data_IF_905152061122
#
_entry.id   IF_905152061122
#
_cell.length_a   1.000
_cell.length_b   1.000
_cell.length_c   1.000
_cell.angle_alpha   90.00
_cell.angle_beta   90.00
_cell.angle_gamma   90.00
#
_symmetry.space_group_name_H-M   'P 1'
#
loop_
_entity.id
_entity.type
_entity.pdbx_description
1 polymer ?
#
# COMPACT_ATOMS: atom_id res chain seq x y z
N UNK A 1 -3.82 -24.44 -2.77
CA UNK A 1 -3.18 -23.16 -2.77
C UNK A 1 -3.44 -22.03 -1.54
N UNK A 2 -3.13 -22.51 -0.34
CA UNK A 2 -3.07 -21.73 0.68
C UNK A 2 -1.85 -20.57 1.19
N UNK A 3 -0.65 -20.75 0.32
CA UNK A 3 0.87 -21.06 1.01
C UNK A 3 1.01 -19.13 0.72
N UNK A 4 0.12 -18.62 -0.31
CA UNK A 4 1.30 -17.75 -0.93
C UNK A 4 0.83 -16.44 -0.42
N UNK A 5 -0.49 -16.54 0.03
CA UNK A 5 -1.10 -15.65 1.29
C UNK A 5 -0.60 -15.18 2.59
N UNK A 6 -0.68 -16.51 2.80
CA UNK A 6 0.27 -16.48 4.33
C UNK A 6 1.85 -16.09 4.30
N UNK A 7 2.48 -16.01 3.27
CA UNK A 7 3.90 -15.67 3.08
C UNK A 7 4.09 -14.36 3.27
N UNK A 8 3.34 -13.19 2.17
CA UNK A 8 3.04 -12.35 2.21
C UNK A 8 2.67 -11.51 3.18
N UNK A 9 1.93 -11.97 4.18
CA UNK A 9 1.86 -11.37 5.07
C UNK A 9 2.82 -11.01 6.65
N UNK A 10 3.71 -12.21 6.49
CA UNK A 10 4.53 -12.35 6.91
C UNK A 10 5.99 -10.98 6.46
N UNK A 11 6.15 -11.16 5.56
CA UNK A 11 7.34 -10.40 4.79
C UNK A 11 6.52 -9.02 5.21
N UNK A 12 5.42 -8.27 5.18
CA UNK A 12 5.39 -7.19 5.08
C UNK A 12 5.68 -6.32 6.32
N UNK A 13 5.92 -7.37 7.15
CA UNK A 13 6.47 -7.11 8.61
C UNK A 13 8.00 -6.92 8.87
N UNK A 14 8.61 -7.66 7.76
CA UNK A 14 10.57 -7.97 8.09
C UNK A 14 11.24 -6.46 7.59
N UNK A 15 11.66 -6.07 8.21
CA UNK A 15 12.67 -5.25 8.03
C UNK A 15 13.99 -5.64 7.81
N UNK A 16 14.68 -4.81 6.60
CA UNK A 16 16.02 -4.29 6.77
C UNK A 16 16.85 -3.20 5.18
N UNK A 17 16.27 -2.56 4.82
CA UNK A 17 17.52 -1.35 4.72
C UNK A 17 18.79 -1.75 3.12
N UNK A 18 17.84 -1.88 2.07
CA UNK A 18 18.91 -1.46 1.37
C UNK A 18 18.38 -0.87 0.02
N UNK A 19 18.75 0.35 -0.52
CA UNK A 19 18.24 1.48 -1.73
C UNK A 19 18.04 1.25 -3.06
N UNK A 20 17.37 2.13 -3.62
CA UNK A 20 16.88 1.85 -5.16
C UNK A 20 15.85 2.76 -5.09
N UNK A 21 16.10 3.68 -5.89
CA UNK A 21 15.15 5.03 -6.45
C UNK A 21 13.06 5.22 -5.97
N UNK A 22 12.93 4.82 -4.94
CA UNK A 22 11.45 4.53 -5.06
C UNK A 22 11.20 5.83 -4.99
N UNK A 23 9.69 6.39 -6.27
CA UNK A 23 9.36 7.58 -5.78
C UNK A 23 8.66 7.65 -4.32
N UNK A 24 8.53 8.72 -3.61
CA UNK A 24 8.60 9.34 -2.31
C UNK A 24 6.70 8.50 -2.39
N UNK A 25 6.44 7.43 -1.20
CA UNK A 25 5.44 6.61 -1.26
C UNK A 25 5.00 7.97 -0.04
N UNK A 26 3.96 8.52 -0.11
CA UNK A 26 3.82 9.51 1.58
C UNK A 26 2.26 8.26 1.74
N UNK A 27 2.48 8.55 3.09
CA UNK A 27 1.48 8.22 3.95
C UNK A 27 0.79 9.03 4.84
N UNK A 28 -1.01 9.10 4.15
CA UNK A 28 -1.53 9.81 5.20
C UNK A 28 -2.16 8.97 5.91
N UNK A 29 -1.82 9.75 7.05
CA UNK A 29 -1.90 8.93 8.36
C UNK A 29 -1.73 10.16 9.13
N UNK A 30 -2.92 10.10 10.27
CA UNK A 30 -2.25 11.00 11.61
C UNK A 30 -1.40 11.13 12.44
N UNK A 31 -0.74 9.93 12.37
CA UNK A 31 0.71 9.73 12.50
C UNK A 31 1.75 8.98 11.71
N UNK A 32 2.15 9.67 11.24
CA UNK A 32 2.95 9.92 10.02
C UNK A 32 4.42 9.76 10.19
N UNK A 33 5.15 8.17 10.70
CA UNK A 33 6.48 7.63 10.95
C UNK A 33 6.28 6.60 10.44
N UNK A 34 5.08 5.86 10.01
CA UNK A 34 4.97 4.16 9.67
C UNK A 34 6.01 4.05 8.30
N UNK A 35 6.80 3.99 8.10
CA UNK A 35 7.84 2.90 7.23
C UNK A 35 6.59 1.68 6.66
N UNK A 36 6.14 1.49 5.36
CA UNK A 36 5.63 0.19 5.25
C UNK A 36 7.02 -0.40 4.73
N UNK A 37 7.16 -1.65 4.86
CA UNK A 37 8.26 -2.81 4.45
C UNK A 37 7.98 -2.46 2.69
N UNK A 38 9.70 -2.92 2.25
CA UNK A 38 9.87 -2.40 0.68
C UNK A 38 8.59 -3.40 -0.41
N UNK A 39 8.26 -4.79 0.17
CA UNK A 39 7.51 -5.53 -0.68
C UNK A 39 6.14 -5.11 -0.80
N UNK A 40 5.84 -4.98 0.28
CA UNK A 40 4.30 -3.63 0.68
C UNK A 40 4.28 -2.39 -0.64
N UNK A 41 5.56 -2.02 -0.64
CA UNK A 41 5.74 -0.70 -1.34
C UNK A 41 6.00 -1.14 -2.84
N UNK A 42 6.36 -2.15 -3.35
CA UNK A 42 6.29 -2.71 -4.49
C UNK A 42 5.02 -3.53 -5.15
N UNK A 43 4.02 -3.86 -4.34
CA UNK A 43 2.84 -3.97 -4.07
C UNK A 43 2.40 -3.27 -4.76
N UNK A 44 2.10 -2.13 -3.73
CA UNK A 44 1.33 -0.65 -4.01
C UNK A 44 1.47 -0.16 -5.58
N UNK A 45 3.25 0.19 -5.53
CA UNK A 45 3.77 0.63 -6.87
C UNK A 45 3.09 0.05 -8.02
N UNK A 46 3.15 -1.00 -8.22
CA UNK A 46 2.63 -2.11 -9.47
C UNK A 46 1.15 -1.95 -9.32
N UNK A 47 0.47 -1.41 -8.15
CA UNK A 47 -1.13 -1.56 -8.40
C UNK A 47 -1.15 -0.10 -9.43
N UNK A 48 -0.42 1.02 -8.49
CA UNK A 48 -0.75 2.00 -8.92
C UNK A 48 -0.15 2.54 -10.52
N UNK A 49 0.87 1.46 -10.46
CA UNK A 49 1.23 1.73 -12.33
C UNK A 49 -0.11 1.26 -13.12
N UNK A 50 -0.92 -0.10 -12.70
CA UNK A 50 -1.63 -0.21 -13.68
C UNK A 50 -2.78 0.76 -13.60
N UNK A 51 -2.99 0.99 -12.28
CA UNK A 51 -4.14 2.37 -12.64
C UNK A 51 -3.86 3.80 -13.07
N UNK A 52 -1.99 4.05 -13.61
CA UNK A 52 -2.37 5.12 -13.38
C UNK A 52 -2.53 5.61 -15.55
N UNK A 53 -2.78 6.67 -15.96
CA UNK A 53 -3.65 7.17 -16.60
C UNK A 53 -2.51 8.21 -17.51
N UNK A 54 -1.48 7.80 -16.88
CA UNK A 54 0.11 9.00 -17.00
C UNK A 54 1.26 8.66 -16.37
N UNK A 55 2.23 9.45 -15.79
CA UNK A 55 3.39 9.05 -15.72
C UNK A 55 3.07 9.32 -14.22
N UNK A 56 3.17 7.97 -13.43
CA UNK A 56 3.03 8.29 -12.04
C UNK A 56 4.14 9.13 -11.03
N UNK A 57 3.28 9.83 -10.40
CA UNK A 57 4.41 10.72 -9.89
C UNK A 57 4.24 11.01 -7.94
N UNK A 58 3.40 10.25 -7.09
CA UNK A 58 3.63 9.99 -5.78
C UNK A 58 2.21 9.06 -5.79
N UNK A 59 2.78 8.41 -4.35
CA UNK A 59 1.51 7.44 -3.53
C UNK A 59 1.51 7.80 -2.89
N UNK A 60 0.06 7.82 -2.60
CA UNK A 60 -0.63 8.27 -0.75
C UNK A 60 -1.08 7.03 -0.47
N UNK A 61 -0.87 6.42 0.92
CA UNK A 61 -1.39 5.74 1.69
C UNK A 61 -2.08 5.88 2.56
N UNK A 62 -3.43 5.25 2.77
CA UNK A 62 -4.62 5.48 3.72
C UNK A 62 -5.02 4.42 4.31
N UNK A 63 -3.84 4.01 5.40
CA UNK A 63 -3.76 2.52 6.34
C UNK A 63 -5.29 2.53 6.83
N UNK A 64 -5.98 3.74 7.39
CA UNK A 64 -7.49 3.68 8.01
C UNK A 64 -8.62 3.02 7.64
N UNK A 65 -8.53 3.69 5.91
CA UNK A 65 -9.64 3.31 5.51
C UNK A 65 -9.21 2.54 4.31
N UNK A 66 -7.76 1.92 4.52
CA UNK A 66 -7.39 1.12 3.83
C UNK A 66 -7.49 1.47 1.73
N UNK A 67 -7.22 2.89 1.72
CA UNK A 67 -7.17 3.51 0.71
C UNK A 67 -5.77 3.68 -0.18
N UNK A 68 -5.70 3.52 -1.26
CA UNK A 68 -5.00 4.06 -2.23
C UNK A 68 -4.60 4.94 -3.09
N UNK A 69 -3.82 6.29 -2.86
CA UNK A 69 -4.48 7.16 -3.89
C UNK A 69 -2.83 7.26 -4.63
N UNK A 70 -3.10 7.21 -6.16
CA UNK A 70 -2.32 7.08 -7.02
C UNK A 70 -2.62 8.55 -7.95
N UNK A 71 -1.19 9.49 -7.75
CA UNK A 71 -1.33 10.46 -8.57
C UNK A 71 -0.40 10.41 -9.39
N UNK A 72 -1.17 10.65 -10.73
CA UNK A 72 -0.52 10.72 -12.12
C UNK A 72 -0.02 12.17 -12.66
N UNK A 73 0.72 12.30 -13.28
CA UNK A 73 1.03 13.40 -14.46
C UNK A 73 0.60 13.18 -15.36
N UNK A 74 -0.36 13.99 -16.39
CA UNK A 74 -1.45 13.39 -17.71
C UNK A 74 0.25 14.00 -18.78
N UNK A 75 0.39 13.73 -20.08
CA UNK A 75 0.82 14.42 -21.27
C UNK A 75 0.57 15.68 -21.53
N UNK A 76 -0.79 16.65 -21.12
CA UNK A 76 -0.84 17.76 -20.65
C UNK A 76 -0.34 18.89 -19.90
N UNK A 77 0.03 17.67 -18.72
CA UNK A 77 0.42 18.42 -17.40
C UNK A 77 -0.11 18.33 -16.54
N UNK A 78 -1.63 18.12 -16.58
CA UNK A 78 -2.37 17.76 -15.68
C UNK A 78 -2.27 16.96 -14.75
N UNK A 79 -1.96 17.08 -13.70
CA UNK A 79 -2.05 15.89 -12.14
C UNK A 79 -3.61 15.30 -12.22
N UNK A 80 -3.69 14.20 -12.20
CA UNK A 80 -4.81 13.41 -11.80
C UNK A 80 -4.33 12.49 -11.02
N UNK A 81 -5.38 12.01 -9.90
CA UNK A 81 -5.64 11.30 -8.76
C UNK A 81 -6.29 10.23 -8.94
N UNK A 82 -6.10 8.89 -9.45
CA UNK A 82 -6.95 7.65 -9.16
C UNK A 82 -7.09 7.15 -7.85
N UNK A 83 -8.39 7.16 -7.03
CA UNK A 83 -8.59 5.84 -5.99
C UNK A 83 -8.99 4.75 -6.36
N UNK A 84 -8.21 4.00 -5.08
CA UNK A 84 -8.15 2.72 -5.43
C UNK A 84 -8.25 2.01 -3.81
N UNK A 85 -8.50 1.05 -3.46
CA UNK A 85 -8.47 -0.47 -2.49
C UNK A 85 -6.86 -0.58 -2.46
N UNK A 86 -6.55 -0.43 -1.19
CA UNK A 86 -5.41 -1.65 -0.75
C UNK A 86 -5.40 -2.77 -0.99
N UNK A 87 -4.62 -3.81 -1.41
CA UNK A 87 -4.55 -4.73 -1.33
C UNK A 87 -5.17 -5.95 0.04
N UNK A 88 -6.07 -6.63 0.01
CA UNK A 88 -6.33 -7.32 0.61
C UNK A 88 -5.39 -7.92 1.37
N UNK A 89 -5.38 -7.99 2.61
CA UNK A 89 -4.56 -8.47 3.74
C UNK A 89 -3.17 -7.83 4.27
N UNK A 90 -3.35 -6.65 3.63
CA UNK A 90 -1.83 -5.43 3.82
C UNK A 90 -2.38 -5.27 5.14
N UNK A 91 -1.44 -5.09 5.70
CA UNK A 91 -1.73 -4.77 7.59
C UNK A 91 -1.92 -2.79 7.21
N UNK A 92 -3.12 -2.59 7.99
CA UNK A 92 -3.54 -1.27 8.74
C UNK A 92 -3.24 -0.65 9.94
N UNK A 93 -3.58 -1.87 10.99
CA UNK A 93 -3.20 -1.07 12.14
C UNK A 93 -2.77 -2.45 12.88
N UNK A 94 -1.99 -2.42 13.97
CA UNK A 94 -1.18 -3.10 14.89
C UNK A 94 -2.63 -4.30 15.25
N UNK A 95 -2.29 -5.69 14.34
CA UNK A 95 -3.82 -6.54 14.83
C UNK A 95 -4.53 -6.81 13.74
N UNK A 96 -4.42 -5.86 12.65
CA UNK A 96 -5.60 -5.31 11.63
C UNK A 96 -5.09 -5.17 9.97
N UNK A 97 -6.03 -5.95 9.17
CA UNK A 97 -5.89 -6.15 8.13
C UNK A 97 -6.82 -4.90 6.81
N UNK A 98 -6.37 -4.82 5.98
CA UNK A 98 -7.57 -4.52 5.29
C UNK A 98 -8.06 -5.59 4.64
N UNK A 99 -9.28 -5.86 4.58
CA UNK A 99 -10.55 -6.83 3.77
C UNK A 99 -11.19 -6.06 2.76
N UNK A 100 -11.79 -6.08 1.70
CA UNK A 100 -12.83 -5.76 0.98
C UNK A 100 -12.93 -4.55 1.40
N UNK A 101 -11.94 -3.24 1.19
CA UNK A 101 -11.52 -1.75 1.43
C UNK A 101 -11.87 -1.27 2.91
N UNK A 102 -12.19 -2.49 4.45
CA UNK A 102 -12.58 -2.01 5.28
C UNK A 102 -11.10 -2.52 6.47
N UNK A 103 -10.61 -1.67 7.23
CA UNK A 103 -9.60 -2.34 8.40
C UNK A 103 -10.41 -3.02 9.44
N UNK A 104 -10.01 -4.24 9.30
CA UNK A 104 -10.28 -5.62 10.01
C UNK A 104 -9.69 -5.93 10.68
N UNK A 105 -9.98 -7.25 12.15
CA UNK A 105 -9.28 -7.54 12.99
C UNK A 105 -8.78 -8.78 12.45
N UNK A 106 -7.20 -9.13 12.29
CA UNK A 106 -6.83 -10.34 11.36
C UNK A 106 -7.59 -11.37 12.44
N UNK A 107 -8.19 -12.51 11.85
CA UNK A 107 -9.00 -13.58 12.40
C UNK A 107 -7.93 -14.57 12.51
N UNK A 108 -6.34 -14.00 11.46
CA UNK A 108 -5.64 -15.58 11.77
C UNK A 108 -4.60 -15.08 12.75
N UNK A 109 -4.81 -14.00 13.42
CA UNK A 109 -4.02 -13.96 14.82
C UNK A 109 -4.89 -14.69 15.94
N UNK A 110 -6.27 -14.70 15.85
CA UNK A 110 -6.95 -16.05 16.95
C UNK A 110 -6.33 -17.23 17.09
N UNK A 111 -5.35 -17.71 17.91
CA UNK A 111 -4.90 -18.67 18.04
C UNK A 111 -5.70 -19.33 19.48
#
# INVERSE_FOLDING_TARGET
>A
MIMANFVLVMICLQIIIIGVTSQPIEIISPISTTKIAQQCQTVVHKKCEGEAKGNLTKIGLDLPSCRLYCYSKLSDGTLRVTFTWLPDYMPCLVGMICKEGKCIFDERIQL
#
